data_IF_664753874349
#
_entry.id   IF_664753874349
#
_cell.length_a   1.000
_cell.length_b   1.000
_cell.length_c   1.000
_cell.angle_alpha   90.00
_cell.angle_beta   90.00
_cell.angle_gamma   90.00
#
_symmetry.space_group_name_H-M   'P 1'
#
loop_
_entity.id
_entity.type
_entity.pdbx_description
1 polymer ?
#
# COMPACT_ATOMS: atom_id res chain seq x y z
N UNK A 1 23.97 30.63 62.11
CA UNK A 1 22.55 31.00 61.06
C UNK A 1 21.32 29.66 61.47
N UNK A 2 20.09 29.71 62.48
CA UNK A 2 18.94 30.62 62.45
C UNK A 2 18.17 29.60 61.39
N UNK A 3 16.80 28.99 61.49
CA UNK A 3 16.07 29.30 63.21
C UNK A 3 14.89 28.31 62.47
N UNK A 4 14.45 27.72 63.58
CA UNK A 4 13.29 27.14 64.38
C UNK A 4 12.03 26.48 62.94
N UNK A 5 10.60 26.06 62.86
CA UNK A 5 10.31 25.04 64.39
C UNK A 5 9.25 24.69 64.12
N UNK A 6 9.02 23.67 64.78
CA UNK A 6 7.59 22.97 65.61
C UNK A 6 6.43 22.55 65.01
N UNK A 7 6.09 21.33 64.56
CA UNK A 7 4.48 21.06 65.24
C UNK A 7 3.39 21.93 65.07
N UNK A 8 2.26 21.49 64.65
CA UNK A 8 0.89 21.18 65.14
C UNK A 8 0.11 20.30 64.65
N UNK A 9 -0.44 18.83 65.74
CA UNK A 9 -1.24 18.45 65.10
C UNK A 9 -2.53 19.19 65.37
N UNK A 10 -3.67 19.41 65.06
CA UNK A 10 -5.32 19.66 64.92
C UNK A 10 -6.17 18.37 64.23
N UNK A 11 -6.88 17.49 64.95
CA UNK A 11 -8.04 17.25 65.03
C UNK A 11 -9.21 18.30 64.51
N UNK A 12 -9.98 18.32 63.67
CA UNK A 12 -11.47 18.74 64.00
C UNK A 12 -12.53 17.69 63.32
N UNK A 13 -13.61 17.99 64.09
CA UNK A 13 -14.76 16.80 63.95
C UNK A 13 -15.67 16.86 62.51
N UNK A 14 -16.24 15.57 62.33
CA UNK A 14 -17.04 15.42 61.39
C UNK A 14 -18.66 16.95 61.36
N UNK A 15 -19.00 16.71 60.05
CA UNK A 15 -20.26 17.06 59.88
C UNK A 15 -20.78 16.23 58.84
N UNK A 16 -22.23 15.44 59.36
CA UNK A 16 -22.67 14.27 58.69
C UNK A 16 -23.82 15.19 58.07
N UNK A 17 -23.72 15.85 57.17
CA UNK A 17 -25.23 16.69 56.47
C UNK A 17 -25.42 15.23 55.27
N UNK A 18 -26.68 14.89 55.37
CA UNK A 18 -27.57 14.30 54.59
C UNK A 18 -28.08 15.60 53.79
N UNK A 19 -28.14 15.53 52.66
CA UNK A 19 -29.08 16.23 51.66
C UNK A 19 -29.80 15.44 50.63
N UNK A 20 -31.15 15.71 50.89
CA UNK A 20 -31.90 14.51 50.06
C UNK A 20 -31.95 14.87 47.77
N UNK A 21 -32.45 13.68 47.62
CA UNK A 21 -32.35 13.78 45.98
C UNK A 21 -33.38 15.49 45.78
N UNK A 22 -33.14 16.25 44.94
CA UNK A 22 -34.12 16.72 44.23
C UNK A 22 -33.88 16.23 42.74
N UNK A 23 -34.22 16.16 42.20
CA UNK A 23 -34.68 15.90 40.73
C UNK A 23 -35.05 16.92 39.95
N UNK A 24 -33.56 17.66 39.30
CA UNK A 24 -34.06 18.88 38.35
C UNK A 24 -33.89 18.01 36.80
N UNK A 25 -34.63 19.05 36.43
CA UNK A 25 -34.75 18.76 34.95
C UNK A 25 -33.54 19.22 34.14
N UNK A 26 -32.43 18.06 33.68
CA UNK A 26 -31.20 18.43 32.92
C UNK A 26 -31.68 18.87 32.16
N UNK A 27 -31.28 20.42 31.97
CA UNK A 27 -31.21 21.15 31.03
C UNK A 27 -30.27 20.47 29.80
N UNK A 28 -30.88 20.28 28.23
CA UNK A 28 -30.07 19.70 26.99
C UNK A 28 -28.52 20.37 27.04
N UNK A 29 -27.41 19.20 27.73
CA UNK A 29 -26.76 19.81 26.60
C UNK A 29 -26.88 19.84 25.39
N UNK A 30 -26.26 21.03 24.46
CA UNK A 30 -26.41 20.84 22.87
C UNK A 30 -25.86 19.59 22.68
N UNK A 31 -26.24 18.56 22.16
CA UNK A 31 -25.72 17.14 21.82
C UNK A 31 -24.63 17.48 20.81
N UNK A 32 -23.14 17.59 20.90
CA UNK A 32 -22.25 17.72 19.92
C UNK A 32 -22.39 16.43 18.77
N UNK A 33 -23.02 17.10 17.65
CA UNK A 33 -23.56 16.03 16.88
C UNK A 33 -21.94 15.97 16.18
N UNK A 34 -21.98 14.61 16.54
CA UNK A 34 -20.48 13.58 15.67
C UNK A 34 -20.78 13.94 14.28
N UNK A 35 -20.43 14.48 13.68
CA UNK A 35 -20.58 14.67 12.21
C UNK A 35 -19.80 13.26 11.85
N UNK A 36 -20.63 12.01 11.24
CA UNK A 36 -19.85 11.10 10.95
C UNK A 36 -19.15 11.98 9.92
N UNK A 37 -17.63 11.28 10.06
CA UNK A 37 -16.33 11.59 8.65
C UNK A 37 -17.25 11.10 7.57
N UNK A 38 -17.09 11.48 6.06
CA UNK A 38 -17.77 10.91 5.08
C UNK A 38 -16.87 10.08 4.77
N UNK A 39 -17.84 8.52 4.64
CA UNK A 39 -17.13 7.40 4.31
C UNK A 39 -16.11 7.83 3.35
N UNK A 40 -14.89 7.08 2.37
CA UNK A 40 -14.11 7.22 2.39
C UNK A 40 -14.36 6.84 0.70
N UNK A 41 -14.00 7.75 -0.55
CA UNK A 41 -14.64 7.33 -1.69
C UNK A 41 -13.92 6.08 -1.92
N UNK A 42 -14.89 5.07 -2.97
CA UNK A 42 -14.21 4.05 -2.84
C UNK A 42 -13.05 4.22 -4.46
N UNK A 43 -12.37 2.91 -4.82
CA UNK A 43 -11.51 3.46 -5.39
C UNK A 43 -12.31 3.26 -6.88
N UNK A 44 -11.65 4.39 -7.96
CA UNK A 44 -12.11 5.05 -9.26
C UNK A 44 -11.77 3.46 -10.10
N UNK A 45 -12.05 2.43 -10.83
CA UNK A 45 -11.76 1.97 -12.23
C UNK A 45 -11.77 2.56 -13.36
N UNK A 46 -12.53 3.58 -13.45
CA UNK A 46 -12.59 4.67 -14.70
C UNK A 46 -11.60 4.55 -15.42
N UNK A 47 -10.35 4.63 -14.79
CA UNK A 47 -9.32 5.34 -15.54
C UNK A 47 -8.72 3.61 -16.27
N UNK A 48 -8.77 2.98 -15.58
CA UNK A 48 -8.28 1.68 -15.94
C UNK A 48 -9.01 0.50 -16.50
N UNK A 49 -8.27 -0.72 -17.23
CA UNK A 49 -9.12 -1.76 -17.46
C UNK A 49 -8.44 -3.17 -16.86
N UNK A 50 -9.16 -3.45 -16.28
CA UNK A 50 -8.97 -4.69 -15.48
C UNK A 50 -8.52 -5.84 -16.26
N UNK A 51 -7.51 -6.81 -16.10
CA UNK A 51 -7.47 -8.10 -16.92
C UNK A 51 -6.84 -9.13 -15.87
N UNK A 52 -6.60 -10.20 -15.95
CA UNK A 52 -6.33 -11.33 -15.63
C UNK A 52 -5.67 -12.42 -16.74
N UNK A 53 -4.93 -13.03 -16.55
CA UNK A 53 -3.98 -14.30 -16.71
C UNK A 53 -3.97 -15.41 -16.13
N UNK A 54 -4.20 -16.47 -16.23
CA UNK A 54 -4.92 -17.60 -15.47
C UNK A 54 -6.61 -17.56 -15.07
N UNK A 55 -6.36 -18.38 -13.91
CA UNK A 55 -7.84 -18.63 -13.48
C UNK A 55 -7.43 -18.00 -11.98
N UNK A 56 -8.52 -17.33 -11.19
CA UNK A 56 -8.22 -16.90 -9.47
C UNK A 56 -7.68 -15.66 -9.64
N UNK A 57 -7.18 -15.19 -10.22
CA UNK A 57 -6.37 -13.72 -10.02
C UNK A 57 -7.59 -12.53 -9.98
N UNK A 58 -7.51 -12.06 -8.87
CA UNK A 58 -8.58 -10.63 -9.09
C UNK A 58 -8.19 -9.44 -8.74
N UNK A 59 -9.02 -8.48 -9.05
CA UNK A 59 -8.67 -6.62 -8.74
C UNK A 59 -10.26 -6.53 -8.04
N UNK A 60 -10.37 -5.80 -6.97
CA UNK A 60 -11.67 -5.72 -6.56
C UNK A 60 -11.38 -4.82 -5.73
N UNK A 61 -12.25 -3.56 -5.33
CA UNK A 61 -12.43 -2.36 -4.74
C UNK A 61 -12.57 -2.60 -3.28
N UNK A 62 -11.71 -1.92 -2.43
CA UNK A 62 -11.57 -2.18 -1.28
C UNK A 62 -11.38 -0.79 -0.35
N UNK A 63 -12.42 -0.32 -0.12
CA UNK A 63 -12.68 0.71 0.34
C UNK A 63 -12.18 2.03 -0.49
N UNK A 64 -11.31 2.98 -0.13
CA UNK A 64 -10.70 3.69 -1.13
C UNK A 64 -9.24 3.04 -1.68
N UNK A 65 -9.10 2.16 -1.85
CA UNK A 65 -8.57 1.25 -2.16
C UNK A 65 -8.53 -0.01 -3.21
N UNK A 66 -7.85 -0.85 -3.79
CA UNK A 66 -7.93 -1.77 -4.32
C UNK A 66 -7.09 -3.19 -3.88
N UNK A 67 -7.88 -4.51 -3.66
CA UNK A 67 -7.16 -5.43 -3.46
C UNK A 67 -6.65 -6.29 -4.87
N UNK A 68 -5.45 -6.56 -5.32
CA UNK A 68 -4.99 -7.41 -5.91
C UNK A 68 -4.78 -8.73 -5.30
N UNK A 69 -5.51 -10.15 -5.67
CA UNK A 69 -5.67 -11.32 -5.09
C UNK A 69 -5.22 -12.11 -5.90
N UNK A 70 -4.30 -12.82 -5.70
CA UNK A 70 -3.83 -14.21 -6.04
C UNK A 70 -4.13 -16.09 -5.44
N UNK A 71 -5.61 -16.53 -5.48
CA UNK A 71 -6.10 -17.16 -4.09
C UNK A 71 -4.61 -18.63 -4.38
N UNK A 72 -4.76 -19.43 -3.46
CA UNK A 72 -3.91 -20.43 -3.59
C UNK A 72 -3.89 -21.58 -4.68
N UNK A 73 -5.73 -21.76 -5.05
CA UNK A 73 -5.71 -22.80 -6.11
C UNK A 73 -5.61 -22.09 -7.52
N UNK A 74 -5.03 -20.73 -7.49
CA UNK A 74 -5.06 -20.47 -8.90
C UNK A 74 -3.84 -20.86 -9.92
N UNK A 75 -4.85 -21.15 -11.08
CA UNK A 75 -3.95 -22.06 -12.03
C UNK A 75 -3.31 -21.23 -13.54
N UNK A 76 -2.18 -21.53 -13.59
CA UNK A 76 -1.64 -20.59 -15.02
C UNK A 76 -2.29 -20.70 -16.19
N UNK A 77 -2.22 -20.23 -17.04
CA UNK A 77 -2.50 -20.14 -18.35
C UNK A 77 -1.85 -20.91 -19.44
N UNK A 78 -2.23 -22.14 -19.72
CA UNK A 78 -1.06 -22.73 -20.60
C UNK A 78 -1.03 -21.90 -22.04
N UNK A 79 -1.99 -21.65 -22.14
CA UNK A 79 -1.68 -20.86 -23.56
C UNK A 79 -0.37 -19.45 -23.11
N UNK A 80 -0.27 -18.94 -22.29
CA UNK A 80 0.73 -18.26 -21.97
C UNK A 80 1.55 -18.57 -21.29
N UNK A 81 2.36 -19.77 -21.43
CA UNK A 81 3.59 -20.27 -20.91
C UNK A 81 3.32 -20.26 -19.17
N UNK A 82 2.06 -20.98 -18.79
CA UNK A 82 1.72 -21.02 -17.82
C UNK A 82 2.01 -19.68 -16.60
N UNK A 83 1.37 -18.26 -17.01
CA UNK A 83 1.81 -17.42 -16.74
C UNK A 83 0.33 -17.03 -15.82
N UNK A 84 0.52 -16.62 -14.60
CA UNK A 84 -0.48 -16.45 -13.46
C UNK A 84 -0.44 -14.45 -13.19
N UNK A 85 -1.38 -14.01 -13.48
CA UNK A 85 -1.38 -12.38 -13.08
C UNK A 85 -2.71 -11.54 -12.96
N UNK A 86 -3.26 -10.77 -12.41
CA UNK A 86 -3.78 -9.60 -12.54
C UNK A 86 -3.32 -8.40 -12.62
N UNK A 87 -3.85 -7.71 -13.43
CA UNK A 87 -3.35 -5.83 -14.25
C UNK A 87 -4.59 -5.00 -14.06
N UNK A 88 -4.47 -4.16 -13.75
CA UNK A 88 -4.50 -2.75 -13.38
C UNK A 88 -4.36 -1.85 -14.82
N UNK A 89 -4.84 -1.65 -16.21
CA UNK A 89 -3.71 -1.14 -17.29
C UNK A 89 -4.50 0.04 -17.06
N UNK A 90 -3.65 0.94 -17.64
CA UNK A 90 -4.37 2.62 -17.28
C UNK A 90 -4.73 2.62 -18.56
N UNK A 91 -5.97 3.93 -18.93
CA UNK A 91 -6.83 4.14 -20.41
C UNK A 91 -5.73 5.02 -21.10
N UNK A 92 -4.61 6.14 -20.30
CA UNK A 92 -4.31 6.94 -20.70
C UNK A 92 -2.64 6.22 -21.35
N UNK A 93 -1.97 7.44 -21.80
CA UNK A 93 -0.48 6.64 -22.02
C UNK A 93 0.48 7.99 -21.00
N UNK A 94 1.42 7.71 -20.75
CA UNK A 94 2.73 8.15 -19.97
C UNK A 94 3.62 8.51 -20.91
N UNK A 95 3.14 9.59 -21.27
CA UNK A 95 3.99 10.45 -22.79
C UNK A 95 4.92 11.69 -22.73
N UNK A 96 4.94 11.73 -21.56
CA UNK A 96 5.94 12.66 -20.38
C UNK A 96 6.60 12.51 -19.41
N UNK A 97 7.94 13.41 -18.69
CA UNK A 97 8.07 13.00 -17.59
C UNK A 97 6.92 12.53 -16.80
N UNK A 98 7.10 11.67 -15.77
CA UNK A 98 6.45 11.16 -15.26
C UNK A 98 6.44 10.77 -13.63
N UNK A 99 5.90 10.55 -12.97
CA UNK A 99 6.21 9.98 -11.57
C UNK A 99 4.63 9.88 -11.06
N UNK A 100 4.46 8.15 -11.04
CA UNK A 100 3.71 7.15 -10.57
C UNK A 100 3.97 6.33 -9.25
N UNK A 101 3.26 6.53 -8.39
CA UNK A 101 3.70 6.30 -6.56
C UNK A 101 2.39 5.59 -6.19
N UNK A 102 2.07 4.25 -5.78
CA UNK A 102 1.28 3.55 -4.96
C UNK A 102 1.75 3.57 -3.49
N UNK A 103 0.92 3.42 -2.28
CA UNK A 103 1.03 2.91 -0.96
C UNK A 103 0.47 1.41 -1.06
N UNK A 104 1.05 0.50 -0.31
CA UNK A 104 0.34 -0.64 -0.47
C UNK A 104 0.60 -1.13 0.92
N UNK A 105 -0.44 -2.29 1.17
CA UNK A 105 -0.39 -3.64 2.63
C UNK A 105 -0.07 -4.77 2.11
N UNK A 106 0.64 -5.84 2.50
CA UNK A 106 0.64 -6.82 2.51
C UNK A 106 -0.54 -7.68 3.09
N UNK A 107 -1.92 -7.91 3.06
CA UNK A 107 -2.66 -8.92 3.27
C UNK A 107 -2.42 -9.80 4.19
N UNK A 108 -2.10 -10.75 2.96
CA UNK A 108 -1.98 -12.36 2.84
C UNK A 108 -0.12 -12.47 1.89
N UNK A 109 0.49 -12.51 2.66
CA UNK A 109 2.60 -12.73 1.86
C UNK A 109 3.21 -13.62 2.66
N UNK A 110 2.56 -14.71 2.81
CA UNK A 110 3.50 -15.80 2.58
C UNK A 110 4.74 -15.73 2.53
N UNK A 111 5.86 -16.29 3.18
CA UNK A 111 7.37 -15.92 2.16
C UNK A 111 7.59 -17.02 1.35
N UNK A 112 8.40 -16.88 0.44
CA UNK A 112 8.79 -17.51 -0.81
C UNK A 112 7.52 -18.24 -2.02
N UNK A 113 6.59 -17.26 -1.62
CA UNK A 113 4.81 -17.38 -2.75
C UNK A 113 5.25 -17.42 -3.85
N UNK A 114 6.16 -16.19 -4.29
CA UNK A 114 6.79 -16.43 -5.97
C UNK A 114 5.98 -15.40 -6.75
N UNK A 115 4.80 -14.53 -6.27
CA UNK A 115 4.48 -13.31 -6.61
C UNK A 115 5.20 -11.94 -6.21
N UNK A 116 5.10 -11.32 -7.52
CA UNK A 116 5.90 -9.86 -7.42
C UNK A 116 4.22 -8.85 -7.42
N UNK A 117 4.41 -8.06 -6.86
CA UNK A 117 3.41 -6.96 -7.64
C UNK A 117 4.27 -5.73 -7.59
N UNK A 118 3.38 -4.72 -8.18
CA UNK A 118 4.53 -3.56 -8.39
C UNK A 118 3.84 -2.63 -9.63
N UNK A 119 4.37 -1.66 -10.00
CA UNK A 119 4.21 -0.46 -10.42
C UNK A 119 5.11 -0.43 -11.77
N UNK A 120 4.26 -0.52 -13.63
CA UNK A 120 5.30 -0.98 -14.66
C UNK A 120 4.85 0.28 -15.69
N UNK A 121 6.11 0.45 -16.05
CA UNK A 121 6.13 1.41 -17.01
C UNK A 121 6.46 1.06 -18.42
N UNK A 122 6.21 0.99 -19.67
CA UNK A 122 6.88 0.34 -21.06
C UNK A 122 7.55 -0.97 -20.38
N UNK A 123 7.45 -1.58 -19.37
CA UNK A 123 8.38 -3.36 -19.37
C UNK A 123 8.99 -3.11 -17.90
N UNK A 124 9.35 -1.59 -17.81
CA UNK A 124 10.47 -1.24 -16.41
C UNK A 124 9.28 -0.79 -14.70
N UNK A 125 10.08 -1.37 -13.89
CA UNK A 125 9.20 -1.54 -12.87
C UNK A 125 9.48 -1.16 -11.68
N UNK A 126 9.45 -0.62 -10.49
CA UNK A 126 9.22 -0.68 -8.87
C UNK A 126 8.52 -1.91 -8.18
N UNK A 127 8.96 -2.76 -7.69
CA UNK A 127 8.10 -3.62 -7.44
C UNK A 127 8.07 -4.34 -5.38
N UNK A 128 7.34 -5.36 -5.16
CA UNK A 128 7.39 -5.68 -3.58
C UNK A 128 7.45 -7.38 -4.70
N UNK A 129 8.53 -7.96 -4.32
CA UNK A 129 8.57 -9.15 -4.64
C UNK A 129 9.26 -10.46 -3.33
N UNK A 130 8.32 -11.88 -3.54
CA UNK A 130 8.70 -12.84 -2.91
C UNK A 130 9.39 -14.02 -3.44
N UNK A 131 10.66 -13.96 -3.10
CA UNK A 131 10.94 -15.27 -4.72
C UNK A 131 11.60 -16.60 -4.14
N UNK A 132 11.13 -17.47 -4.56
CA UNK A 132 11.17 -18.90 -3.92
C UNK A 132 12.75 -19.26 -4.41
N UNK A 133 13.47 -18.46 -5.36
CA UNK A 133 14.80 -19.29 -5.93
C UNK A 133 16.21 -18.06 -5.63
N UNK A 134 16.18 -17.21 -4.98
CA UNK A 134 16.93 -15.80 -4.76
C UNK A 134 16.72 -15.40 -3.49
N UNK A 135 16.43 -13.83 -3.42
CA UNK A 135 16.51 -12.87 -2.08
C UNK A 135 15.19 -12.84 -1.85
N UNK A 136 14.40 -13.63 -1.29
CA UNK A 136 12.84 -13.61 -0.38
C UNK A 136 12.60 -12.00 0.12
N UNK A 137 11.52 -11.71 0.46
CA UNK A 137 10.91 -10.46 0.61
C UNK A 137 11.76 -8.68 0.19
N UNK A 138 11.78 -8.64 -1.47
CA UNK A 138 12.91 -7.76 -1.07
C UNK A 138 11.78 -6.44 -2.49
N UNK A 139 12.44 -5.25 -1.82
CA UNK A 139 11.69 -4.35 -3.13
C UNK A 139 12.45 -4.57 -4.50
N UNK A 140 12.00 -4.54 -5.42
CA UNK A 140 12.55 -5.29 -6.44
C UNK A 140 12.80 -3.87 -7.37
N UNK A 141 13.43 -4.18 -8.77
CA UNK A 141 13.05 -3.10 -9.75
C UNK A 141 14.00 -4.20 -10.71
N UNK A 142 13.16 -4.01 -12.05
CA UNK A 142 13.34 -4.57 -13.57
C UNK A 142 13.42 -3.56 -14.65
N UNK A 143 14.70 -2.95 -14.60
CA UNK A 143 15.06 -2.05 -15.74
C UNK A 143 15.70 -1.97 -16.59
N UNK A 144 15.39 -2.23 -17.81
CA UNK A 144 15.93 -2.17 -19.23
C UNK A 144 16.55 -3.80 -19.36
N UNK A 145 15.81 -4.80 -18.61
CA UNK A 145 16.66 -6.48 -18.79
C UNK A 145 16.65 -6.51 -17.76
N UNK A 146 17.57 -5.38 -16.74
CA UNK A 146 18.30 -5.94 -15.69
C UNK A 146 17.20 -6.26 -13.64
N UNK A 147 17.75 -6.93 -13.20
CA UNK A 147 16.80 -7.13 -11.85
C UNK A 147 18.04 -6.36 -10.75
N UNK A 148 17.14 -5.04 -9.85
CA UNK A 148 18.09 -5.15 -8.74
C UNK A 148 17.70 -5.06 -7.34
N UNK A 149 17.77 -5.64 -6.50
CA UNK A 149 16.90 -5.65 -5.24
C UNK A 149 17.29 -5.01 -4.26
N UNK A 150 16.64 -5.04 -3.25
CA UNK A 150 16.98 -4.57 -1.65
C UNK A 150 15.78 -5.34 -1.09
N UNK A 151 16.85 -6.39 0.41
CA UNK A 151 15.72 -6.95 1.33
C UNK A 151 15.09 -5.81 1.91
N UNK A 152 13.97 -6.28 2.76
CA UNK A 152 13.17 -5.59 3.33
C UNK A 152 12.45 -6.89 4.73
N UNK A 153 11.82 -5.87 5.18
CA UNK A 153 10.46 -6.77 6.42
C UNK A 153 9.34 -6.23 6.33
N UNK A 154 9.51 -5.67 5.35
CA UNK A 154 8.19 -4.20 5.35
C UNK A 154 6.71 -5.33 4.54
N UNK A 155 5.96 -4.72 5.23
CA UNK A 155 4.35 -5.39 5.29
C UNK A 155 3.56 -4.30 4.67
N UNK A 156 3.80 -3.06 4.90
CA UNK A 156 3.61 -1.82 4.23
C UNK A 156 4.40 -1.12 3.53
N UNK A 157 4.31 0.00 2.47
CA UNK A 157 5.20 0.80 2.31
C UNK A 157 4.50 1.39 0.96
N UNK A 158 5.18 2.08 0.03
CA UNK A 158 5.35 3.31 -0.98
C UNK A 158 6.62 2.76 -1.99
N UNK A 159 5.41 2.14 -3.32
CA UNK A 159 6.86 2.11 -4.39
C UNK A 159 6.31 3.43 -5.23
N UNK A 160 7.53 3.51 -5.68
CA UNK A 160 7.44 5.15 -6.89
C UNK A 160 8.34 4.36 -8.49
N UNK A 161 7.81 4.77 -9.59
CA UNK A 161 8.94 5.01 -10.88
C UNK A 161 8.48 5.78 -11.47
N UNK A 162 9.36 6.71 -11.75
CA UNK A 162 9.70 8.16 -12.58
C UNK A 162 10.46 8.11 -13.64
N UNK A 163 10.02 8.87 -14.53
CA UNK A 163 10.55 9.36 -16.11
C UNK A 163 11.07 10.81 -15.78
N UNK A 164 12.21 11.14 -16.19
CA UNK A 164 13.13 12.55 -16.43
C UNK A 164 13.84 12.96 -17.62
N UNK A 165 13.69 13.29 -18.47
CA UNK A 165 13.89 13.44 -19.76
C UNK A 165 14.16 11.72 -20.46
N UNK A 166 15.33 10.94 -20.45
CA UNK A 166 15.66 10.11 -20.68
C UNK A 166 15.62 8.47 -19.85
N UNK A 167 15.52 9.56 -18.36
CA UNK A 167 15.97 8.25 -17.19
C UNK A 167 14.89 7.59 -16.43
N UNK A 168 14.74 7.03 -16.33
CA UNK A 168 13.99 5.92 -15.47
C UNK A 168 14.48 5.66 -14.43
N UNK A 169 14.03 5.40 -13.17
CA UNK A 169 14.23 5.16 -11.71
C UNK A 169 13.44 4.93 -11.17
N UNK A 170 13.41 3.72 -10.45
CA UNK A 170 12.94 3.17 -9.47
C UNK A 170 12.95 3.40 -7.93
N UNK A 171 11.96 3.74 -6.87
CA UNK A 171 12.24 3.76 -6.04
C UNK A 171 11.19 2.91 -4.98
N UNK A 172 11.69 2.98 -3.40
CA UNK A 172 10.92 2.89 -2.41
C UNK A 172 10.99 4.16 -1.80
N UNK A 173 9.96 3.73 -0.51
CA UNK A 173 9.94 5.04 0.67
C UNK A 173 10.74 4.12 1.80
N UNK A 174 11.50 4.34 2.18
CA UNK A 174 12.39 4.18 3.78
C UNK A 174 12.50 5.55 4.44
N UNK A 175 12.03 5.41 5.63
CA UNK A 175 12.53 6.32 6.58
C UNK A 175 12.04 8.33 5.99
N UNK A 176 10.65 7.77 5.56
CA UNK A 176 10.58 8.97 4.75
C UNK A 176 10.93 9.97 4.19
N UNK A 177 11.92 8.41 3.07
CA UNK A 177 12.94 9.25 2.10
C UNK A 177 12.77 8.26 0.95
N UNK A 178 12.83 8.88 -0.48
CA UNK A 178 13.11 7.86 -0.98
C UNK A 178 13.78 7.53 -1.33
N UNK A 179 14.58 5.81 -1.68
CA UNK A 179 15.89 5.37 -1.72
C UNK A 179 15.85 4.98 -3.16
N UNK A 180 16.67 5.39 -3.78
CA UNK A 180 16.73 4.55 -5.24
C UNK A 180 17.00 2.91 -5.36
N UNK A 181 15.96 2.31 -6.09
CA UNK A 181 16.56 0.71 -6.08
C UNK A 181 17.55 0.83 -7.45
N UNK A 182 16.81 1.37 -8.51
CA UNK A 182 17.98 0.98 -9.78
C UNK A 182 17.07 2.74 -10.91
N UNK A 183 18.15 2.64 -11.76
CA UNK A 183 17.99 3.38 -12.94
C UNK A 183 18.23 3.62 -14.20
N UNK A 184 18.23 3.73 -15.13
CA UNK A 184 18.42 3.13 -16.60
C UNK A 184 17.96 4.42 -17.05
N UNK A 185 18.42 4.94 -18.42
CA UNK A 185 18.31 5.18 -19.74
C UNK A 185 17.27 4.59 -20.20
N UNK A 186 15.72 5.05 -20.30
CA UNK A 186 14.52 4.44 -21.39
C UNK A 186 14.29 5.40 -22.77
N UNK A 187 13.42 4.84 -23.06
CA UNK A 187 12.98 5.72 -24.55
C UNK A 187 11.78 6.70 -24.32
N UNK A 188 11.83 8.22 -24.94
CA UNK A 188 11.23 9.24 -24.63
C UNK A 188 9.66 8.92 -25.57
N UNK A 189 9.40 7.80 -25.82
CA UNK A 189 8.28 7.35 -26.58
C UNK A 189 6.78 7.17 -25.13
N UNK A 190 5.84 7.25 -25.57
CA UNK A 190 4.65 6.99 -24.68
C UNK A 190 5.11 5.57 -24.28
N UNK A 191 4.42 5.33 -22.56
CA UNK A 191 4.88 3.98 -22.33
C UNK A 191 3.30 3.92 -21.78
N UNK A 192 3.07 2.48 -21.92
CA UNK A 192 2.00 1.88 -21.17
C UNK A 192 2.15 2.12 -19.62
N UNK A 193 1.00 2.44 -18.59
CA UNK A 193 1.22 2.00 -17.15
C UNK A 193 0.89 0.98 -16.67
N UNK A 194 0.88 0.01 -16.10
CA UNK A 194 0.49 -1.55 -15.44
C UNK A 194 0.49 -1.09 -14.22
N UNK A 195 -0.49 -1.75 -13.02
CA UNK A 195 -0.33 -1.69 -11.98
C UNK A 195 -0.87 -3.23 -12.04
N UNK A 196 0.03 -4.18 -11.35
CA UNK A 196 -0.46 -5.94 -10.98
C UNK A 196 0.27 -6.75 -9.78
N UNK A 197 -0.01 -7.78 -9.72
CA UNK A 197 0.69 -8.89 -9.02
C UNK A 197 0.55 -9.98 -10.30
N UNK A 198 1.85 -10.46 -10.36
CA UNK A 198 1.92 -11.78 -11.56
C UNK A 198 3.34 -12.55 -10.75
N UNK A 199 2.92 -13.33 -11.21
CA UNK A 199 3.91 -14.97 -11.13
C UNK A 199 4.18 -15.96 -12.24
N UNK A 200 5.39 -16.79 -12.91
CA UNK A 200 4.54 -17.96 -13.43
C UNK A 200 4.31 -18.73 -12.24
N UNK A 201 3.28 -19.87 -12.63
CA UNK A 201 3.13 -20.79 -11.56
C UNK A 201 3.56 -21.80 -11.30
N UNK A 202 4.66 -21.97 -12.25
CA UNK A 202 5.74 -22.99 -10.95
C UNK A 202 6.14 -22.60 -10.26
N UNK A 203 6.65 -20.89 -9.84
CA UNK A 203 6.90 -20.54 -8.56
C UNK A 203 5.90 -20.37 -7.62
N UNK A 204 4.33 -19.87 -8.04
CA UNK A 204 3.66 -19.48 -7.21
C UNK A 204 2.99 -20.98 -5.94
N UNK A 205 3.29 -20.50 -4.90
CA UNK A 205 3.62 -21.22 -4.02
C UNK A 205 2.56 -21.72 -3.16
N UNK A 206 1.47 -21.88 -4.03
CA UNK A 206 -0.13 -22.35 -3.72
C UNK A 206 -0.79 -21.83 -2.43
N UNK A 207 -0.34 -20.62 -1.73
CA UNK A 207 -1.07 -20.21 -0.65
C UNK A 207 -1.64 -18.73 -1.50
N UNK A 208 -2.97 -18.30 0.12
CA UNK A 208 -2.94 -16.90 -0.87
C UNK A 208 -2.34 -16.18 -0.50
N UNK A 209 -2.11 -15.33 -1.36
CA UNK A 209 -1.64 -14.02 -1.38
C UNK A 209 -2.08 -12.58 -2.01
N UNK A 210 -2.49 -11.71 -0.80
CA UNK A 210 -3.41 -10.38 -1.37
C UNK A 210 -2.63 -9.22 -0.96
N UNK A 211 -2.47 -8.27 -2.17
CA UNK A 211 -2.12 -7.04 -1.78
C UNK A 211 -3.14 -5.90 -1.61
N UNK A 212 -3.50 -4.80 -0.71
CA UNK A 212 -4.07 -3.98 -0.92
C UNK A 212 -3.59 -2.59 -1.58
N UNK A 213 -3.69 -1.78 -2.66
CA UNK A 213 -3.20 -1.12 -3.28
C UNK A 213 -4.05 0.07 -2.80
N UNK A 214 -3.66 1.66 -2.10
CA UNK A 214 -4.15 3.34 -1.83
C UNK A 214 -3.01 4.13 -2.43
N UNK A 215 -3.20 5.46 -2.67
CA UNK A 215 -3.01 6.89 -2.83
C UNK A 215 -2.39 6.94 -3.96
N UNK A 216 -2.97 5.78 -4.93
CA UNK A 216 -2.23 5.95 -6.77
C UNK A 216 -2.41 7.35 -7.37
N UNK A 217 -1.14 7.92 -7.30
CA UNK A 217 -0.77 8.99 -7.81
C UNK A 217 -0.32 8.77 -9.57
N UNK A 218 -0.62 9.43 -10.15
CA UNK A 218 -0.09 9.53 -11.66
C UNK A 218 0.42 10.61 -12.51
N UNK A 219 1.42 11.62 -12.53
CA UNK A 219 1.68 12.54 -13.30
C UNK A 219 2.01 12.09 -14.51
N UNK A 220 2.25 12.67 -15.81
CA UNK A 220 1.95 12.72 -17.57
C UNK A 220 1.40 11.44 -18.47
N UNK A 221 0.15 11.20 -17.30
CA UNK A 221 -0.89 10.68 -18.64
C UNK A 221 -2.22 11.60 -18.77
N UNK A 222 -1.79 11.09 -19.75
CA UNK A 222 -2.43 11.73 -21.10
C UNK A 222 -3.21 10.88 -22.30
#
# INVERSE_FOLDING_TARGET
MSIHRHRALLLAAIALSAFLASCGPATGDPATQVTASPSPKPFDFSPWTVSAIGTGPTATGAGSGVDLMMPAKAQGDPAQAQKLEVRLTARCQLTADFDVRADYTLIAWPPLNGVHFGLVAGGDSAERASNPNGDDNVYASYLSGHVTAAGTQDTTGRLRLTRVGTTISSYYLRDQTWTQIASTTGPATPLTLVIGAWTDWYMFDHHDVRVNLKNLSTTGCS
#
